data_IF_349250473261
#
_entry.id   IF_349250473261
#
_cell.length_a   1.000
_cell.length_b   1.000
_cell.length_c   1.000
_cell.angle_alpha   90.00
_cell.angle_beta   90.00
_cell.angle_gamma   90.00
#
_symmetry.space_group_name_H-M   'P 1'
#
loop_
_entity.id
_entity.type
_entity.pdbx_description
1 polymer ?
#
# COMPACT_ATOMS: atom_id res chain seq x y z
N UNK A 1 -15.86 6.57 16.99
CA UNK A 1 -16.17 7.02 15.50
C UNK A 1 -16.65 8.29 15.50
N UNK A 2 -17.11 9.46 15.83
CA UNK A 2 -17.96 10.44 16.09
C UNK A 2 -17.50 11.05 15.05
N UNK A 3 -16.06 11.58 14.88
CA UNK A 3 -16.15 12.57 14.10
C UNK A 3 -15.96 12.03 12.32
N UNK A 4 -15.49 10.72 12.10
CA UNK A 4 -15.45 10.34 10.80
C UNK A 4 -16.91 10.56 10.32
N UNK A 5 -18.24 9.89 10.77
CA UNK A 5 -19.56 10.35 10.41
C UNK A 5 -19.46 11.86 10.35
N UNK A 6 -19.31 12.80 10.63
CA UNK A 6 -19.11 14.22 10.43
C UNK A 6 -18.86 14.72 9.49
N UNK A 7 -17.37 14.21 9.40
CA UNK A 7 -16.74 14.18 7.77
C UNK A 7 -17.04 13.77 6.62
N UNK A 8 -17.87 12.85 6.45
CA UNK A 8 -18.90 12.30 5.64
C UNK A 8 -19.94 13.08 5.64
N UNK A 9 -20.60 13.59 6.34
CA UNK A 9 -21.60 14.19 6.64
C UNK A 9 -21.63 15.75 5.75
N UNK A 10 -20.37 16.61 6.25
CA UNK A 10 -19.86 17.71 5.60
C UNK A 10 -19.21 17.18 3.94
N UNK A 11 -19.17 16.05 3.82
CA UNK A 11 -18.77 15.90 2.36
C UNK A 11 -19.93 15.99 1.82
N UNK A 12 -21.09 15.02 2.21
CA UNK A 12 -22.66 15.13 1.67
C UNK A 12 -22.90 16.82 1.52
N UNK A 13 -23.27 17.17 2.30
CA UNK A 13 -23.74 18.50 2.28
C UNK A 13 -22.77 19.50 1.39
N UNK A 14 -21.59 18.91 0.94
CA UNK A 14 -20.98 19.68 0.20
C UNK A 14 -20.71 19.42 -1.64
N UNK A 15 -21.73 18.37 -1.37
CA UNK A 15 -21.42 17.34 -2.71
C UNK A 15 -20.50 16.76 -2.97
N UNK A 16 -19.31 16.57 -2.57
CA UNK A 16 -17.79 16.19 -2.66
C UNK A 16 -17.85 14.41 -2.90
N UNK A 17 -17.14 13.59 -3.72
CA UNK A 17 -16.90 12.40 -3.96
C UNK A 17 -16.86 12.03 -2.26
N UNK A 18 -17.69 11.08 -2.10
CA UNK A 18 -17.80 9.97 -0.67
C UNK A 18 -16.20 8.96 -1.28
N UNK A 19 -16.19 8.45 -2.44
CA UNK A 19 -15.31 7.65 -2.55
C UNK A 19 -13.64 7.80 -2.53
N UNK A 20 -13.66 9.15 -2.95
CA UNK A 20 -11.77 9.58 -2.82
C UNK A 20 -11.83 10.05 -1.04
N UNK A 21 -12.63 10.00 -0.41
CA UNK A 21 -12.65 10.14 1.22
C UNK A 21 -12.27 9.03 1.69
N UNK A 22 -13.28 8.02 1.07
CA UNK A 22 -12.22 6.26 1.65
C UNK A 22 -11.46 5.75 0.96
N UNK A 23 -11.05 6.26 0.03
CA UNK A 23 -9.58 5.66 -0.67
C UNK A 23 -8.61 6.92 0.56
N UNK A 24 -8.70 7.67 0.64
CA UNK A 24 -7.79 8.98 1.83
C UNK A 24 -7.99 8.03 3.20
N UNK A 25 -9.24 7.37 3.62
CA UNK A 25 -9.53 6.73 4.96
C UNK A 25 -8.62 5.42 5.00
N UNK A 26 -8.45 4.60 4.37
CA UNK A 26 -7.91 3.58 3.99
C UNK A 26 -6.36 3.99 3.86
N UNK A 27 -5.89 4.67 3.33
CA UNK A 27 -4.61 4.78 2.79
C UNK A 27 -3.90 5.49 3.83
N UNK A 28 -4.95 6.30 4.73
CA UNK A 28 -4.48 6.70 6.24
C UNK A 28 -4.40 6.14 7.34
N UNK A 29 -5.73 4.94 7.20
CA UNK A 29 -5.56 3.70 7.78
C UNK A 29 -4.06 3.00 8.09
N UNK A 30 -3.85 2.77 6.72
CA UNK A 30 -2.61 1.60 5.85
C UNK A 30 -1.30 2.45 6.47
N UNK A 31 -1.12 3.86 6.04
CA UNK A 31 0.21 4.63 6.43
C UNK A 31 0.06 4.57 8.05
N UNK A 32 -0.57 4.68 9.04
CA UNK A 32 -0.32 4.63 10.15
C UNK A 32 -0.29 2.79 10.98
N UNK A 33 -0.35 1.94 9.94
CA UNK A 33 -0.73 0.95 10.69
C UNK A 33 -1.52 0.00 11.32
N UNK A 34 -2.87 0.72 10.96
CA UNK A 34 -4.21 0.09 11.43
C UNK A 34 -4.80 -0.63 9.95
N UNK A 35 -3.71 -1.55 9.16
CA UNK A 35 -4.66 -2.59 8.55
C UNK A 35 -5.69 -3.26 8.18
N UNK A 36 -6.11 -3.63 9.58
CA UNK A 36 -7.47 -4.39 9.82
C UNK A 36 -8.34 -3.27 10.09
N UNK A 37 -8.77 -2.02 10.46
CA UNK A 37 -9.75 -1.16 10.21
C UNK A 37 -9.90 -0.57 8.52
N UNK A 38 -8.10 -0.84 7.66
CA UNK A 38 -8.34 -0.22 6.71
C UNK A 38 -9.29 -1.10 5.63
N UNK A 39 -9.04 -2.52 5.58
CA UNK A 39 -9.74 -3.34 5.17
C UNK A 39 -11.02 -3.94 4.97
N UNK A 40 -11.69 -3.12 6.83
CA UNK A 40 -13.25 -3.02 6.73
C UNK A 40 -14.01 -2.06 5.38
N UNK A 41 -12.86 -1.07 5.08
CA UNK A 41 -13.56 0.11 4.44
C UNK A 41 -13.72 -0.38 3.05
N UNK A 42 -12.51 -1.24 3.01
CA UNK A 42 -12.35 -1.41 1.07
C UNK A 42 -13.11 -2.00 0.36
N UNK A 43 -14.15 -2.88 0.78
CA UNK A 43 -15.41 -3.04 0.00
C UNK A 43 -16.29 -2.04 -0.16
N UNK A 44 -16.35 -1.39 0.41
CA UNK A 44 -17.24 -0.20 0.16
C UNK A 44 -16.90 0.95 -0.82
N UNK A 45 -15.46 1.11 -1.16
CA UNK A 45 -14.49 1.74 -2.19
C UNK A 45 -14.93 1.31 -3.67
N UNK A 46 -15.40 2.13 -4.11
CA UNK A 46 -15.73 2.11 -6.03
C UNK A 46 -14.67 2.15 -6.86
N UNK A 47 -13.78 2.73 -6.59
CA UNK A 47 -12.59 3.43 -7.19
C UNK A 47 -10.96 2.54 -6.58
N UNK A 48 -11.70 1.05 -7.12
CA UNK A 48 -10.50 0.17 -7.08
C UNK A 48 -8.67 0.18 -7.87
N UNK A 49 -8.97 1.22 -9.00
CA UNK A 49 -7.99 1.26 -9.66
C UNK A 49 -7.45 2.07 -9.06
N UNK A 50 -8.31 3.61 -8.30
CA UNK A 50 -7.63 4.70 -7.35
C UNK A 50 -6.70 4.34 -6.29
N UNK A 51 -7.59 3.03 -6.02
CA UNK A 51 -7.17 2.67 -4.42
C UNK A 51 -5.94 1.67 -4.61
N UNK A 52 -5.68 1.04 -5.79
CA UNK A 52 -4.21 0.38 -6.07
C UNK A 52 -3.30 1.31 -5.83
N UNK A 53 -3.59 2.12 -6.75
CA UNK A 53 -2.56 3.52 -6.90
C UNK A 53 -1.79 3.48 -5.54
N UNK A 54 -2.98 4.24 -4.91
CA UNK A 54 -2.24 4.78 -3.47
C UNK A 54 -1.75 3.51 -2.56
N UNK A 55 -2.43 2.22 -2.63
CA UNK A 55 -1.82 1.24 -1.47
C UNK A 55 0.07 0.71 -2.04
N UNK A 56 -0.11 0.91 -3.51
CA UNK A 56 1.59 0.86 -4.01
C UNK A 56 2.28 1.59 -2.93
N UNK A 57 1.71 3.15 -3.54
CA UNK A 57 2.85 3.60 -2.76
C UNK A 57 2.47 3.58 -1.03
N UNK A 58 1.70 3.03 -0.79
CA UNK A 58 2.13 2.95 1.02
C UNK A 58 3.04 1.73 1.21
N UNK A 59 2.81 -0.01 0.04
CA UNK A 59 3.82 -0.65 0.33
C UNK A 59 4.86 0.09 0.09
N UNK A 60 5.62 0.38 -0.82
CA UNK A 60 6.97 0.92 -1.32
C UNK A 60 7.00 1.87 -0.09
N UNK A 61 6.30 2.93 0.48
CA UNK A 61 6.91 3.43 1.78
C UNK A 61 7.41 2.63 3.04
N UNK A 62 6.66 1.31 3.34
CA UNK A 62 7.02 0.20 4.40
C UNK A 62 8.10 -0.30 3.68
N UNK A 63 8.66 -1.15 2.71
CA UNK A 63 9.59 -1.48 2.16
C UNK A 63 10.90 -0.60 2.01
N UNK A 64 10.36 0.51 1.92
CA UNK A 64 12.31 1.68 1.85
C UNK A 64 12.29 1.64 3.08
N UNK A 65 11.42 1.94 4.09
CA UNK A 65 11.76 2.18 5.37
C UNK A 65 12.69 1.11 6.39
N UNK A 66 12.42 -0.22 5.77
CA UNK A 66 12.76 -1.37 6.40
C UNK A 66 14.19 -2.02 5.46
N UNK A 67 13.86 -1.51 4.08
CA UNK A 67 15.31 -1.91 3.45
C UNK A 67 16.50 -0.62 3.43
N UNK A 68 16.21 0.30 3.41
CA UNK A 68 17.00 1.47 3.75
C UNK A 68 17.37 2.07 4.81
N UNK A 69 17.15 1.26 5.57
CA UNK A 69 17.84 1.26 7.29
C UNK A 69 19.35 1.60 7.25
N UNK A 70 20.05 1.21 6.56
CA UNK A 70 21.39 1.24 6.42
C UNK A 70 21.79 1.02 4.55
N UNK A 71 22.59 1.70 3.50
CA UNK A 71 22.73 1.52 2.70
C UNK A 71 23.69 0.01 2.27
N UNK A 72 24.61 -0.37 3.64
CA UNK A 72 25.05 -1.99 3.81
C UNK A 72 23.95 -2.91 3.61
N UNK A 73 22.97 -2.51 4.44
CA UNK A 73 21.84 -3.59 4.41
C UNK A 73 20.92 -3.74 3.05
N UNK A 74 20.91 -2.67 2.62
CA UNK A 74 20.45 -2.09 1.38
C UNK A 74 20.42 -3.19 0.51
N UNK A 75 22.14 -3.37 -0.01
CA UNK A 75 22.59 -4.52 -0.99
C UNK A 75 22.00 -5.68 -0.76
N UNK A 76 22.58 -5.91 0.36
CA UNK A 76 22.04 -7.71 0.85
C UNK A 76 20.52 -7.89 0.81
N UNK A 77 19.39 -7.29 1.08
CA UNK A 77 18.19 -6.99 1.18
C UNK A 77 17.39 -6.96 -0.09
N UNK A 78 17.96 -6.49 -1.23
CA UNK A 78 17.42 -6.69 -2.78
C UNK A 78 17.92 -7.40 -3.59
N UNK A 79 18.98 -8.27 -2.79
CA UNK A 79 19.81 -9.39 -3.88
C UNK A 79 18.84 -10.03 -4.87
N UNK A 80 17.99 -10.79 -4.91
CA UNK A 80 16.73 -10.94 -4.93
C UNK A 80 15.52 -10.27 -5.71
N UNK A 81 15.73 -9.26 -5.88
CA UNK A 81 14.49 -8.09 -6.14
C UNK A 81 14.88 -8.22 -8.15
N UNK A 82 14.14 -8.42 -8.64
CA UNK A 82 14.05 -7.70 -10.19
C UNK A 82 14.39 -6.30 -10.11
N UNK A 83 15.21 -5.68 -11.73
CA UNK A 83 15.68 -4.61 -11.40
C UNK A 83 14.29 -3.36 -11.73
N UNK A 84 13.23 -4.01 -12.06
CA UNK A 84 11.96 -3.05 -12.25
C UNK A 84 11.82 -2.92 -11.13
N UNK A 85 11.60 -3.79 -9.66
CA UNK A 85 11.61 -3.30 -7.96
C UNK A 85 12.35 -2.41 -7.68
N UNK A 86 13.70 -2.27 -7.90
CA UNK A 86 14.87 -2.02 -7.07
C UNK A 86 14.62 -0.30 -8.22
N UNK A 87 14.46 -0.34 -9.42
CA UNK A 87 14.10 1.37 -9.64
C UNK A 87 12.63 1.91 -9.28
N UNK A 88 11.86 1.00 -8.97
CA UNK A 88 10.33 1.38 -8.36
C UNK A 88 10.43 1.78 -7.07
N UNK A 89 11.31 1.54 -6.25
CA UNK A 89 11.94 1.37 -4.79
C UNK A 89 12.64 2.55 -4.66
N UNK A 90 13.55 3.10 -5.92
CA UNK A 90 14.26 4.24 -5.64
C UNK A 90 13.72 5.25 -5.89
N UNK A 91 12.44 5.55 -6.71
CA UNK A 91 11.68 6.27 -7.01
C UNK A 91 11.04 7.12 -5.75
N UNK A 92 10.91 8.56 -5.84
CA UNK A 92 10.51 9.54 -4.30
C UNK A 92 9.34 8.83 -3.88
N UNK A 93 9.04 9.25 -2.54
CA UNK A 93 7.41 8.42 -2.20
C UNK A 93 7.32 10.39 -1.56
N UNK A 94 6.30 10.35 -1.22
CA UNK A 94 5.58 11.66 -0.67
C UNK A 94 4.36 11.38 0.05
N UNK A 95 4.20 10.16 0.55
CA UNK A 95 3.29 9.83 1.55
C UNK A 95 4.55 9.88 2.99
N UNK A 96 3.60 10.21 4.23
CA UNK A 96 4.44 9.58 5.60
C UNK A 96 3.99 8.21 6.29
N UNK A 97 5.05 7.28 6.06
CA UNK A 97 4.20 6.11 6.19
C UNK A 97 5.12 5.62 7.45
N UNK A 98 4.51 5.54 8.60
CA UNK A 98 5.05 4.12 9.96
C UNK A 98 6.05 2.97 10.14
N UNK A 99 6.09 2.69 10.62
CA UNK A 99 7.24 1.50 10.46
C UNK A 99 6.05 0.62 10.62
N UNK A 100 6.24 -0.96 10.01
CA UNK A 100 5.30 -1.36 9.65
C UNK A 100 6.07 -2.96 9.80
N UNK A 101 5.69 -4.07 9.89
CA UNK A 101 6.25 -5.13 9.69
C UNK A 101 6.38 -5.33 8.65
N UNK A 102 7.26 -6.17 8.31
CA UNK A 102 7.41 -7.17 6.55
C UNK A 102 6.44 -8.02 6.25
N UNK A 103 5.71 -8.54 7.32
CA UNK A 103 4.62 -9.69 7.70
C UNK A 103 3.09 -9.21 7.10
N UNK A 104 3.14 -7.41 7.33
CA UNK A 104 1.70 -6.71 7.48
C UNK A 104 2.06 -6.23 6.03
N UNK A 105 3.35 -5.81 5.29
CA UNK A 105 3.20 -5.16 4.20
C UNK A 105 2.91 -6.57 3.07
N UNK A 106 3.16 -7.82 3.26
CA UNK A 106 2.94 -9.09 2.25
C UNK A 106 1.77 -9.00 2.14
N UNK A 107 0.55 -8.91 3.36
CA UNK A 107 -0.34 -9.11 3.65
C UNK A 107 -0.94 -8.31 2.87
N UNK A 108 -1.19 -6.36 2.94
CA UNK A 108 -1.17 -5.69 2.28
C UNK A 108 -0.72 -5.94 0.73
N UNK A 109 0.19 -6.55 0.15
CA UNK A 109 0.71 -6.55 -1.09
C UNK A 109 -0.65 -7.91 -1.91
N UNK A 110 -0.91 -8.60 -1.04
CA UNK A 110 -1.82 -9.87 -0.93
C UNK A 110 -3.32 -8.77 -1.38
N UNK A 111 -3.74 -8.11 -0.57
CA UNK A 111 -4.94 -7.33 -0.64
C UNK A 111 -4.97 -6.91 -2.19
N UNK A 112 -3.67 -6.09 -2.22
CA UNK A 112 -3.73 -5.47 -3.75
C UNK A 112 -4.12 -5.78 -4.93
N UNK A 113 -2.90 -7.88 -4.80
CA UNK A 113 -3.74 -8.43 -5.68
C UNK A 113 -5.23 -8.91 -5.53
N UNK A 114 -5.77 -9.26 -4.69
CA UNK A 114 -7.45 -9.54 -4.88
C UNK A 114 -8.37 -8.49 -5.20
N UNK A 115 -7.72 -7.06 -5.32
CA UNK A 115 -8.14 -6.12 -5.97
C UNK A 115 -7.88 -5.73 -7.24
N UNK A 116 -7.00 -6.00 -7.96
CA UNK A 116 -6.41 -5.88 -9.35
C UNK A 116 -7.94 -7.28 -10.30
N UNK A 117 -8.08 -6.47 -11.42
CA UNK A 117 -8.47 -7.34 -12.57
C UNK A 117 -7.98 -7.67 -13.01
N UNK A 118 -8.55 -9.24 -13.45
CA UNK A 118 -7.71 -10.25 -14.05
C UNK A 118 -6.58 -10.45 -15.16
N UNK A 119 -7.08 -8.92 -15.97
CA UNK A 119 -5.94 -8.71 -17.10
C UNK A 119 -5.49 -7.36 -17.24
N UNK A 120 -5.27 -7.25 -15.73
CA UNK A 120 -4.37 -5.94 -15.46
C UNK A 120 -2.76 -5.68 -15.61
N UNK A 121 -1.89 -5.76 -16.32
CA UNK A 121 -0.72 -5.52 -16.85
C UNK A 121 0.41 -5.71 -15.43
N UNK A 122 -0.51 -4.92 -14.22
CA UNK A 122 0.39 -4.86 -12.93
C UNK A 122 0.37 -5.90 -12.53
N UNK A 123 -0.36 -7.51 -12.59
CA UNK A 123 -0.60 -8.65 -11.92
C UNK A 123 0.90 -8.95 -12.26
N UNK A 124 1.19 -9.23 -13.30
CA UNK A 124 3.01 -9.78 -13.09
C UNK A 124 3.94 -9.06 -12.10
N UNK A 125 3.86 -7.65 -12.00
CA UNK A 125 5.09 -6.57 -11.12
C UNK A 125 4.54 -6.87 -9.87
N UNK A 126 3.23 -7.04 -9.30
CA UNK A 126 2.65 -7.53 -7.88
C UNK A 126 3.34 -8.90 -7.52
N UNK A 127 2.93 -9.47 -8.36
CA UNK A 127 3.27 -10.95 -8.05
C UNK A 127 4.54 -10.98 -7.76
N UNK A 128 5.32 -10.54 -8.58
CA UNK A 128 7.37 -10.53 -8.77
C UNK A 128 7.13 -9.81 -7.37
N UNK A 129 6.89 -9.12 -6.57
CA UNK A 129 6.84 -8.38 -5.53
C UNK A 129 6.73 -9.35 -4.74
N UNK A 130 5.64 -10.01 -4.70
CA UNK A 130 5.11 -10.76 -3.61
C UNK A 130 6.37 -11.71 -3.04
N UNK A 131 6.60 -12.37 -4.36
CA UNK A 131 7.91 -13.53 -4.17
C UNK A 131 9.08 -13.07 -3.57
N UNK A 132 9.45 -11.43 -4.10
CA UNK A 132 10.99 -11.03 -3.58
C UNK A 132 10.29 -10.80 -2.24
N UNK A 133 9.19 -10.36 -1.58
CA UNK A 133 8.90 -9.94 -0.28
C UNK A 133 9.18 -11.37 0.47
N UNK A 134 8.03 -12.12 0.13
CA UNK A 134 8.57 -13.99 0.69
C UNK A 134 9.88 -14.36 0.61
N UNK A 135 10.86 -13.93 0.28
CA UNK A 135 12.32 -14.17 -0.09
C UNK A 135 12.84 -13.74 1.33
N UNK A 136 12.68 -12.53 1.27
CA UNK A 136 13.33 -11.17 1.75
C UNK A 136 12.82 -11.76 4.08
N UNK A 137 11.55 -12.24 4.12
CA UNK A 137 11.07 -12.87 5.26
C UNK A 137 11.75 -14.00 5.87
N UNK A 138 12.29 -14.78 4.75
CA UNK A 138 12.62 -15.83 4.66
C UNK A 138 13.98 -16.53 4.93
N UNK A 139 14.63 -15.03 4.68
CA UNK A 139 16.13 -14.57 4.68
C UNK A 139 16.59 -14.38 6.52
#
# INVERSE_FOLDING_TARGET
>A
MFWISKIFQLALDWQLNLDDLRICQVVSLYSKGHDRLAEEIIPVVHNKENLIKHLMNVIKHRLKFEICISDLDFHDKIVHFSPEIVSWLKSPVTIDVEKSLLKETLELVQTVITLLPENDSQHEFISNLMDSLISLINS
#
